data_IF_439233311729
#
_entry.id   IF_439233311729
#
_cell.length_a   1.000
_cell.length_b   1.000
_cell.length_c   1.000
_cell.angle_alpha   90.00
_cell.angle_beta   90.00
_cell.angle_gamma   90.00
#
_symmetry.space_group_name_H-M   'P 1'
#
loop_
_entity.id
_entity.type
_entity.pdbx_description
1 polymer ?
#
# COMPACT_ATOMS: atom_id res chain seq x y z
N UNK A 1 6.50 -0.12 -16.74
CA UNK A 1 6.10 -0.53 -15.77
C UNK A 1 7.12 -0.62 -14.85
N UNK A 2 7.79 0.28 -14.32
CA UNK A 2 8.48 -0.32 -12.98
C UNK A 2 7.66 -0.08 -11.92
N UNK A 3 7.32 -0.97 -11.83
CA UNK A 3 5.79 -1.01 -11.01
C UNK A 3 5.59 -1.69 -9.39
N UNK A 4 6.93 -2.33 -8.71
CA UNK A 4 7.16 -2.64 -7.62
C UNK A 4 8.95 -2.53 -6.97
N UNK A 5 9.76 -2.61 -8.30
CA UNK A 5 10.92 -2.37 -7.89
C UNK A 5 11.92 -1.37 -8.96
N UNK A 6 12.01 -0.26 -8.38
CA UNK A 6 11.89 0.86 -9.10
C UNK A 6 13.36 1.30 -9.04
N UNK A 7 14.73 0.53 -9.39
CA UNK A 7 15.53 0.58 -9.43
C UNK A 7 16.06 2.31 -10.19
N UNK A 8 15.11 2.68 -10.65
CA UNK A 8 15.21 3.89 -11.54
C UNK A 8 14.50 5.14 -10.57
N UNK A 9 13.63 5.16 -10.16
CA UNK A 9 13.43 6.19 -9.63
C UNK A 9 13.29 6.17 -7.63
N UNK A 10 14.56 5.18 -7.11
CA UNK A 10 15.06 5.08 -5.73
C UNK A 10 14.04 4.09 -4.68
N UNK A 11 14.49 3.80 -3.79
CA UNK A 11 14.18 3.55 -2.65
C UNK A 11 12.80 3.66 -2.09
N UNK A 12 12.29 4.97 -2.05
CA UNK A 12 11.42 5.66 -1.73
C UNK A 12 10.03 5.39 -2.27
N UNK A 13 9.92 5.15 -3.62
CA UNK A 13 8.91 4.76 -4.56
C UNK A 13 8.95 3.46 -4.63
N UNK A 14 9.83 2.61 -4.06
CA UNK A 14 9.83 1.21 -3.71
C UNK A 14 9.13 0.68 -2.44
N UNK A 15 9.10 1.92 -1.49
CA UNK A 15 8.68 1.55 -0.15
C UNK A 15 7.22 1.82 -0.10
N UNK A 16 6.90 3.00 -1.24
CA UNK A 16 5.44 3.76 -1.28
C UNK A 16 4.79 2.38 -1.97
N UNK A 17 4.95 1.73 -3.06
CA UNK A 17 4.18 0.60 -3.74
C UNK A 17 4.02 -0.55 -3.30
N UNK A 18 5.35 -0.68 -1.98
CA UNK A 18 5.10 -2.09 -0.93
C UNK A 18 4.02 -1.64 0.53
N UNK A 19 3.98 -0.30 0.27
CA UNK A 19 2.60 -0.06 1.43
C UNK A 19 1.69 -0.26 0.92
N UNK A 20 1.30 -0.62 -0.30
CA UNK A 20 0.04 -0.21 -0.96
C UNK A 20 -0.12 -1.57 -0.93
N UNK A 21 0.66 -2.17 -1.64
CA UNK A 21 0.64 -4.12 -1.71
C UNK A 21 0.62 -4.90 -0.41
N UNK A 22 1.26 -4.52 0.74
CA UNK A 22 1.03 -5.11 2.06
C UNK A 22 -0.59 -4.88 2.38
N UNK A 23 -1.18 -3.52 2.54
CA UNK A 23 -2.50 -3.20 2.53
C UNK A 23 -3.23 -4.12 1.60
N UNK A 24 -3.25 -4.14 0.79
CA UNK A 24 -4.21 -4.83 -0.18
C UNK A 24 -4.04 -6.11 0.23
N UNK A 25 -2.67 -7.27 0.71
CA UNK A 25 -2.72 -8.86 0.61
C UNK A 25 -2.82 -8.95 2.66
N UNK A 26 -3.29 -7.83 2.82
CA UNK A 26 -3.34 -8.00 4.53
C UNK A 26 -5.21 -7.86 4.26
N UNK A 27 -6.11 -7.03 3.71
CA UNK A 27 -6.72 -6.79 3.52
C UNK A 27 -7.89 -8.73 3.32
N UNK A 28 -7.10 -8.99 1.84
CA UNK A 28 -8.23 -10.44 1.08
C UNK A 28 -6.83 -11.48 2.24
N UNK A 29 -5.75 -11.56 3.07
CA UNK A 29 -5.92 -12.87 4.27
C UNK A 29 -6.71 -12.37 5.02
N UNK A 30 -6.73 -11.45 5.67
CA UNK A 30 -7.72 -11.40 6.71
C UNK A 30 -9.27 -11.91 6.55
N UNK A 31 -9.66 -11.10 5.40
CA UNK A 31 -11.16 -11.60 4.63
C UNK A 31 -11.51 -13.43 4.68
N UNK A 32 -9.94 -14.24 3.83
CA UNK A 32 -9.95 -15.15 3.53
C UNK A 32 -9.86 -16.19 5.10
N UNK A 33 -9.48 -15.45 6.24
CA UNK A 33 -9.33 -16.78 7.58
C UNK A 33 -10.54 -16.58 8.25
N UNK A 34 -10.90 -14.91 8.11
CA UNK A 34 -12.54 -14.85 9.60
C UNK A 34 -13.25 -14.39 8.71
N UNK A 35 -13.27 -14.46 7.18
CA UNK A 35 -15.14 -13.80 6.55
C UNK A 35 -15.41 -12.82 6.85
N UNK A 36 -14.40 -11.65 7.79
CA UNK A 36 -14.62 -10.27 8.35
C UNK A 36 -14.37 -9.60 7.34
N UNK A 37 -15.54 -9.26 6.19
CA UNK A 37 -15.41 -8.49 5.23
C UNK A 37 -15.14 -6.87 5.65
N UNK A 38 -16.38 -6.89 6.55
CA UNK A 38 -16.55 -5.31 6.57
C UNK A 38 -16.23 -4.94 8.47
N UNK A 39 -15.15 -5.54 8.65
CA UNK A 39 -14.31 -5.25 9.77
C UNK A 39 -13.90 -3.78 10.21
N UNK A 40 -14.24 -2.84 10.69
CA UNK A 40 -13.85 -1.76 10.83
C UNK A 40 -12.46 -1.57 11.41
N UNK A 41 -11.72 -2.32 12.10
CA UNK A 41 -10.27 -2.84 12.47
C UNK A 41 -9.59 -3.11 11.27
N UNK A 42 -9.87 -3.83 10.65
CA UNK A 42 -9.27 -3.95 8.95
C UNK A 42 -8.90 -3.30 8.04
N UNK A 43 -10.34 -2.41 8.05
CA UNK A 43 -10.00 -1.26 7.08
C UNK A 43 -9.36 -0.33 7.20
N UNK A 44 -9.20 -0.27 8.94
CA UNK A 44 -8.40 1.17 9.45
C UNK A 44 -6.98 1.05 8.80
N UNK A 45 -6.73 -0.37 9.27
CA UNK A 45 -4.90 -0.98 9.28
C UNK A 45 -4.87 -0.66 7.15
N UNK A 46 -5.65 -1.23 6.88
CA UNK A 46 -6.07 -1.47 5.10
C UNK A 46 -5.68 -0.04 4.22
N UNK A 47 -6.94 0.65 4.94
CA UNK A 47 -6.92 2.24 4.42
C UNK A 47 -5.48 3.34 4.78
N UNK A 48 -4.95 2.84 6.39
CA UNK A 48 -3.48 3.78 6.95
C UNK A 48 -2.52 3.56 5.67
N UNK A 49 -1.90 2.14 5.10
CA UNK A 49 -1.38 1.80 4.56
C UNK A 49 -1.29 1.80 3.19
N UNK A 50 -2.35 2.41 2.50
CA UNK A 50 -2.71 2.46 1.27
C UNK A 50 -2.63 3.73 1.11
N UNK A 51 -3.05 5.05 2.37
CA UNK A 51 -3.19 6.63 1.74
C UNK A 51 -1.87 6.97 2.33
N UNK A 52 -0.53 6.42 3.33
CA UNK A 52 0.76 6.35 3.21
C UNK A 52 1.34 6.19 2.16
N UNK A 53 1.28 4.89 1.35
CA UNK A 53 1.87 4.52 0.24
C UNK A 53 1.21 5.20 -0.87
N UNK A 54 -0.05 5.74 -1.47
CA UNK A 54 -0.41 6.50 -2.43
C UNK A 54 0.45 7.95 -1.60
N UNK A 55 0.09 8.56 -0.62
CA UNK A 55 0.65 9.98 -0.67
C UNK A 55 2.18 10.07 -0.94
N UNK A 56 2.98 9.31 -0.02
CA UNK A 56 4.45 9.34 -0.98
C UNK A 56 4.97 9.00 -2.39
N UNK A 57 3.71 8.07 -2.77
CA UNK A 57 3.83 7.98 -4.33
C UNK A 57 3.76 9.73 -5.35
N UNK A 58 2.29 10.70 -4.40
CA UNK A 58 1.92 12.16 -4.62
C UNK A 58 3.45 12.52 -4.40
N UNK A 59 3.94 12.73 -3.65
CA UNK A 59 5.08 13.24 -3.02
C UNK A 59 5.98 12.97 -4.19
N UNK A 60 6.51 11.83 -4.33
CA UNK A 60 7.34 11.52 -5.20
C UNK A 60 7.36 12.05 -6.81
N UNK A 61 6.39 12.20 -7.03
CA UNK A 61 5.36 12.74 -8.13
C UNK A 61 5.80 14.76 -8.15
N UNK A 62 5.69 14.98 -7.26
CA UNK A 62 5.88 16.42 -6.81
C UNK A 62 7.07 17.04 -6.63
N UNK A 63 8.37 16.30 -6.31
CA UNK A 63 9.78 16.48 -6.33
C UNK A 63 10.18 16.11 -7.02
N UNK A 64 10.05 15.36 -8.41
CA UNK A 64 10.58 15.38 -9.66
C UNK A 64 10.60 16.07 -10.86
#
# INVERSE_FOLDING_TARGET
MSGLFSGEHGIRKTVADWMIVSGIVFYLSWSALYTGWVDVGVYAVTTTLFMFGFGLNILDKAES
#
